data_IF_839490450243
#
_entry.id   IF_839490450243
#
_cell.length_a   1.000
_cell.length_b   1.000
_cell.length_c   1.000
_cell.angle_alpha   90.00
_cell.angle_beta   90.00
_cell.angle_gamma   90.00
#
_symmetry.space_group_name_H-M   'P 1'
#
loop_
_entity.id
_entity.type
_entity.pdbx_description
1 polymer ?
#
# COMPACT_ATOMS: atom_id res chain seq x y z
N UNK A 1 -6.10 -2.15 -31.97
CA UNK A 1 -6.71 -3.38 -31.86
C UNK A 1 -7.01 -2.79 -29.89
N UNK A 2 -8.46 -3.50 -30.11
CA UNK A 2 -8.80 -3.21 -28.32
C UNK A 2 -8.56 -3.60 -27.05
N UNK A 3 -7.71 -3.13 -26.87
CA UNK A 3 -7.33 -3.85 -25.11
C UNK A 3 -8.84 -4.73 -24.46
N UNK A 4 -8.11 -5.73 -24.27
CA UNK A 4 -9.11 -6.50 -23.15
C UNK A 4 -9.00 -6.38 -21.84
N UNK A 5 -10.06 -5.48 -21.15
CA UNK A 5 -9.65 -5.28 -19.61
C UNK A 5 -9.41 -7.01 -18.98
N UNK A 6 -9.24 -7.82 -18.55
CA UNK A 6 -9.04 -8.49 -17.86
C UNK A 6 -9.46 -8.39 -16.66
N UNK A 7 -10.92 -8.29 -16.37
CA UNK A 7 -11.41 -8.11 -15.16
C UNK A 7 -11.04 -9.24 -14.53
N UNK A 8 -10.65 -9.20 -13.32
CA UNK A 8 -10.07 -10.67 -12.10
C UNK A 8 -11.39 -11.22 -11.78
N UNK A 9 -11.32 -12.72 -12.27
CA UNK A 9 -12.37 -13.46 -12.51
C UNK A 9 -13.08 -13.52 -10.96
N UNK A 10 -14.43 -13.19 -11.18
CA UNK A 10 -15.34 -13.68 -9.71
C UNK A 10 -14.99 -15.02 -9.40
N UNK A 11 -13.94 -15.12 -8.61
CA UNK A 11 -13.93 -16.59 -7.29
C UNK A 11 -14.98 -16.47 -6.93
N UNK A 12 -16.40 -17.49 -7.27
CA UNK A 12 -17.20 -18.29 -6.29
C UNK A 12 -16.53 -19.32 -5.66
N UNK A 13 -16.82 -18.95 -4.21
CA UNK A 13 -16.19 -19.99 -3.20
C UNK A 13 -17.60 -20.41 -2.79
N UNK A 14 -17.39 -21.52 -2.81
CA UNK A 14 -18.18 -22.36 -1.95
C UNK A 14 -19.14 -22.12 -0.86
N UNK A 15 -20.21 -21.61 -0.50
CA UNK A 15 -20.78 -21.57 0.84
C UNK A 15 -20.89 -20.18 1.11
N UNK A 16 -20.18 -19.25 0.36
CA UNK A 16 -20.41 -17.79 0.48
C UNK A 16 -21.52 -17.62 -0.65
N UNK A 17 -21.75 -16.20 -0.17
CA UNK A 17 -22.73 -15.76 -0.47
C UNK A 17 -22.67 -15.00 -2.22
N UNK A 18 -23.22 -14.85 -2.84
CA UNK A 18 -22.71 -14.29 -4.58
C UNK A 18 -22.73 -12.41 -4.19
N UNK A 19 -21.41 -11.79 -3.82
CA UNK A 19 -21.22 -10.43 -3.80
C UNK A 19 -21.58 -9.79 -5.18
N UNK A 20 -22.96 -9.67 -5.15
CA UNK A 20 -23.20 -8.59 -6.13
C UNK A 20 -24.87 -8.17 -5.55
N UNK A 21 -25.24 -6.91 -4.92
CA UNK A 21 -26.16 -6.74 -4.05
C UNK A 21 -26.27 -6.44 -2.62
N UNK A 22 -26.43 -5.49 -2.09
CA UNK A 22 -26.75 -4.78 -0.52
C UNK A 22 -25.13 -5.20 0.18
N UNK A 23 -24.59 -4.33 0.28
CA UNK A 23 -23.85 -4.47 1.84
C UNK A 23 -24.41 -3.38 2.66
N UNK A 24 -25.44 -4.04 3.47
CA UNK A 24 -25.63 -3.61 4.46
C UNK A 24 -25.40 -4.32 5.67
N UNK A 25 -25.61 -4.31 6.72
CA UNK A 25 -25.23 -4.85 8.26
C UNK A 25 -24.83 -6.17 8.24
N UNK A 26 -25.46 -6.80 6.83
CA UNK A 26 -25.49 -8.17 6.65
C UNK A 26 -23.68 -8.83 6.57
N UNK A 27 -23.34 -7.50 5.62
CA UNK A 27 -21.80 -8.25 5.00
C UNK A 27 -20.97 -7.60 6.41
N UNK A 28 -20.98 -7.09 6.74
CA UNK A 28 -20.15 -6.55 8.15
C UNK A 28 -20.66 -7.62 9.05
N UNK A 29 -21.67 -8.35 9.10
CA UNK A 29 -22.06 -9.47 10.09
C UNK A 29 -21.54 -10.66 9.11
N UNK A 30 -21.18 -10.59 8.31
CA UNK A 30 -20.63 -12.14 7.72
C UNK A 30 -19.12 -11.81 8.10
N UNK A 31 -18.70 -10.33 7.59
CA UNK A 31 -17.38 -10.76 8.02
C UNK A 31 -16.89 -11.02 9.18
N UNK A 32 -17.78 -10.67 10.34
CA UNK A 32 -18.09 -11.06 11.71
C UNK A 32 -17.62 -11.83 12.04
N UNK A 33 -18.18 -13.13 11.00
CA UNK A 33 -18.60 -14.77 11.58
C UNK A 33 -17.60 -15.56 10.60
N UNK A 34 -16.37 -14.73 9.87
CA UNK A 34 -15.34 -15.48 9.03
C UNK A 34 -14.53 -15.88 10.33
N UNK A 35 -13.93 -17.10 9.96
CA UNK A 35 -13.04 -17.80 10.87
C UNK A 35 -11.44 -17.21 10.17
N UNK A 36 -10.69 -16.70 11.00
CA UNK A 36 -9.36 -16.02 10.88
C UNK A 36 -8.46 -16.54 9.75
N UNK A 37 -8.71 -18.20 9.90
CA UNK A 37 -8.20 -18.92 8.87
C UNK A 37 -8.95 -19.39 7.63
N UNK A 38 -10.18 -19.04 7.29
CA UNK A 38 -10.82 -18.90 6.30
C UNK A 38 -10.50 -16.97 5.49
N UNK A 39 -10.24 -16.06 6.05
CA UNK A 39 -9.16 -14.73 5.95
C UNK A 39 -8.14 -15.02 5.22
N UNK A 40 -6.94 -15.84 5.47
CA UNK A 40 -5.88 -16.08 4.83
C UNK A 40 -5.84 -17.22 4.08
N UNK A 41 -6.96 -18.16 3.78
CA UNK A 41 -7.21 -18.80 2.79
C UNK A 41 -8.02 -18.00 1.57
N UNK A 42 -8.35 -16.90 1.72
CA UNK A 42 -8.90 -15.55 1.15
C UNK A 42 -7.91 -15.75 -0.06
N UNK A 43 -6.46 -15.07 0.58
CA UNK A 43 -5.51 -14.31 0.21
C UNK A 43 -4.91 -14.95 -0.71
N UNK A 44 -4.48 -16.53 0.10
CA UNK A 44 -3.72 -17.27 -0.83
C UNK A 44 -4.70 -18.04 -1.81
N UNK A 45 -6.38 -18.06 -1.99
CA UNK A 45 -6.72 -18.46 -3.34
C UNK A 45 -6.75 -17.49 -4.68
N UNK A 46 -6.73 -15.82 -4.01
CA UNK A 46 -6.65 -14.91 -4.60
C UNK A 46 -4.70 -14.59 -5.73
N UNK A 47 -4.08 -15.35 -4.63
CA UNK A 47 -3.07 -15.36 -5.16
C UNK A 47 -2.68 -16.58 -5.86
N UNK A 48 -2.73 -17.61 -6.01
CA UNK A 48 -2.82 -18.78 -6.55
C UNK A 48 -4.03 -18.80 -7.75
N UNK A 49 -4.86 -17.60 -8.02
CA UNK A 49 -5.81 -17.57 -9.14
C UNK A 49 -5.12 -16.60 -10.01
N UNK A 50 -4.18 -15.40 -9.58
CA UNK A 50 -3.53 -14.60 -9.89
C UNK A 50 -2.46 -15.59 -11.21
N UNK A 51 -1.54 -16.32 -10.15
CA UNK A 51 -0.41 -17.29 -10.66
C UNK A 51 -1.09 -17.96 -11.67
N UNK A 52 -2.04 -18.64 -11.38
CA UNK A 52 -2.68 -19.77 -12.57
C UNK A 52 -2.98 -19.21 -14.05
N UNK A 53 -4.02 -17.95 -13.72
CA UNK A 53 -4.47 -17.01 -14.37
C UNK A 53 -3.42 -16.40 -15.70
N UNK A 54 -2.10 -16.20 -15.00
CA UNK A 54 -0.82 -15.58 -15.66
C UNK A 54 -0.06 -16.35 -15.46
N UNK A 55 0.52 -17.44 -15.95
CA UNK A 55 1.58 -18.52 -15.92
C UNK A 55 2.35 -18.52 -16.86
N UNK A 56 2.33 -17.38 -17.69
CA UNK A 56 3.04 -17.19 -18.61
C UNK A 56 3.97 -16.54 -18.29
N UNK A 57 3.68 -14.98 -17.24
CA UNK A 57 4.43 -13.77 -17.02
C UNK A 57 4.88 -14.40 -15.05
N UNK A 58 4.14 -14.88 -14.42
CA UNK A 58 3.74 -14.80 -13.14
C UNK A 58 4.14 -16.33 -12.85
N UNK A 59 5.52 -16.66 -11.93
CA UNK A 59 5.15 -18.10 -10.93
C UNK A 59 5.56 -17.87 -9.24
N UNK A 60 5.31 -18.53 -9.53
CA UNK A 60 5.41 -18.75 -7.30
C UNK A 60 7.15 -18.98 -7.31
N UNK A 61 7.61 -18.20 -5.61
CA UNK A 61 8.74 -18.31 -5.19
C UNK A 61 8.45 -20.06 -4.07
N UNK A 62 9.89 -20.04 -3.90
CA UNK A 62 9.64 -21.61 -2.88
C UNK A 62 8.27 -21.32 -1.61
N UNK A 63 7.48 -19.79 -1.12
CA UNK A 63 6.58 -19.66 -0.40
C UNK A 63 5.44 -20.14 -0.30
N UNK A 64 5.26 -19.86 -2.21
CA UNK A 64 4.08 -19.33 -2.76
C UNK A 64 3.79 -18.15 -3.01
N UNK A 65 4.63 -17.17 -2.85
CA UNK A 65 4.34 -15.94 -3.09
C UNK A 65 4.53 -15.23 -4.34
N UNK A 66 3.45 -14.41 -5.32
CA UNK A 66 3.81 -14.09 -6.78
C UNK A 66 4.93 -12.95 -7.17
N UNK A 67 5.77 -13.84 -8.25
CA UNK A 67 6.88 -13.51 -8.59
C UNK A 67 7.49 -13.06 -10.28
N UNK A 68 7.50 -12.55 -10.87
CA UNK A 68 7.53 -12.23 -11.95
C UNK A 68 8.73 -13.02 -12.78
N UNK A 69 8.11 -14.07 -13.94
CA UNK A 69 8.77 -15.24 -14.30
C UNK A 69 9.77 -15.30 -14.93
N UNK A 70 10.99 -15.28 -14.58
CA UNK A 70 12.43 -15.87 -14.94
C UNK A 70 13.42 -14.18 -14.74
N UNK A 71 12.39 -13.28 -13.53
CA UNK A 71 13.36 -12.21 -13.24
C UNK A 71 13.67 -12.05 -12.16
N UNK A 72 15.06 -11.41 -11.66
CA UNK A 72 15.52 -11.04 -10.42
C UNK A 72 16.37 -9.83 -10.69
N UNK A 73 15.83 -9.22 -9.42
CA UNK A 73 16.20 -8.18 -9.12
C UNK A 73 17.64 -7.84 -8.39
N UNK A 74 18.13 -7.43 -8.84
CA UNK A 74 19.79 -7.15 -8.01
C UNK A 74 19.86 -4.97 -7.55
N UNK A 75 20.46 -4.84 -6.84
CA UNK A 75 20.67 -3.66 -6.08
C UNK A 75 22.33 -3.32 -6.35
N UNK A 76 22.96 -2.14 -6.52
CA UNK A 76 23.58 -1.53 -6.88
C UNK A 76 25.07 -2.75 -7.42
N UNK A 77 24.73 -3.60 -8.58
CA UNK A 77 25.57 -4.61 -9.06
C UNK A 77 27.14 -3.84 -9.59
N UNK A 78 28.11 -4.69 -9.49
CA UNK A 78 29.09 -3.96 -9.94
C UNK A 78 28.75 -3.97 -11.60
N UNK A 79 30.10 -3.58 -12.25
CA UNK A 79 29.83 -3.83 -13.46
C UNK A 79 30.62 -5.13 -14.13
N UNK A 80 31.80 -5.61 -13.19
CA UNK A 80 31.89 -6.84 -13.40
C UNK A 80 30.86 -8.06 -12.99
N UNK A 81 30.15 -7.96 -12.53
CA UNK A 81 28.92 -8.57 -11.77
C UNK A 81 27.95 -8.55 -12.81
N UNK A 82 27.80 -7.75 -13.48
CA UNK A 82 26.92 -7.60 -14.49
C UNK A 82 27.15 -8.36 -15.84
N UNK A 83 28.57 -8.12 -16.50
CA UNK A 83 29.46 -9.08 -17.33
C UNK A 83 29.54 -10.34 -17.15
N UNK A 84 29.69 -10.40 -15.91
CA UNK A 84 29.41 -12.26 -15.54
C UNK A 84 28.42 -13.01 -15.75
N UNK A 85 27.39 -12.09 -15.25
CA UNK A 85 25.50 -12.62 -15.65
C UNK A 85 25.44 -12.50 -17.14
N UNK A 86 25.92 -11.71 -17.80
CA UNK A 86 25.56 -11.32 -19.49
C UNK A 86 26.41 -12.79 -19.99
N UNK A 87 27.94 -12.82 -19.29
CA UNK A 87 28.47 -13.98 -19.93
C UNK A 87 27.67 -14.89 -20.06
N UNK A 88 26.73 -15.59 -18.36
CA UNK A 88 26.06 -16.48 -18.43
C UNK A 88 24.50 -16.55 -19.17
N UNK A 89 24.59 -15.29 -20.08
CA UNK A 89 23.23 -15.14 -20.74
C UNK A 89 22.14 -14.70 -20.55
N UNK A 90 22.20 -13.89 -18.95
CA UNK A 90 21.14 -13.26 -18.10
C UNK A 90 21.56 -11.84 -19.20
N UNK A 91 19.89 -10.86 -19.36
CA UNK A 91 19.95 -10.11 -19.97
C UNK A 91 19.39 -8.87 -18.97
N UNK A 92 20.20 -7.59 -19.08
CA UNK A 92 19.47 -6.33 -18.48
C UNK A 92 17.95 -5.64 -19.18
N UNK A 93 17.02 -6.25 -18.54
CA UNK A 93 15.96 -5.98 -19.15
C UNK A 93 15.33 -4.88 -18.75
N UNK A 94 15.73 -4.20 -17.58
CA UNK A 94 15.35 -2.55 -16.72
C UNK A 94 16.43 -2.27 -15.76
N UNK A 95 16.70 -1.16 -16.12
CA UNK A 95 17.67 -0.18 -15.11
C UNK A 95 17.26 0.86 -14.39
N UNK A 96 16.93 0.98 -13.28
CA UNK A 96 16.77 2.35 -12.55
C UNK A 96 17.11 2.48 -11.56
N UNK A 97 18.09 3.99 -11.93
CA UNK A 97 18.73 4.39 -10.61
C UNK A 97 17.91 5.72 -9.74
N UNK A 98 17.93 5.26 -8.11
CA UNK A 98 17.28 6.30 -7.63
C UNK A 98 18.07 7.02 -7.21
N UNK A 99 18.21 8.29 -7.42
CA UNK A 99 19.41 9.04 -7.75
C UNK A 99 19.66 9.88 -6.11
N UNK A 100 18.11 10.12 -5.78
CA UNK A 100 18.36 10.60 -4.37
C UNK A 100 18.88 9.73 -2.88
N UNK A 101 18.72 8.23 -3.26
CA UNK A 101 19.24 7.24 -2.33
C UNK A 101 20.88 6.53 -2.47
N UNK A 102 21.01 7.29 -3.78
CA UNK A 102 22.45 6.20 -4.13
C UNK A 102 22.64 5.39 -4.46
N UNK A 103 21.00 4.59 -5.05
CA UNK A 103 21.70 3.43 -5.14
C UNK A 103 20.47 2.68 -6.73
N UNK A 104 21.67 1.85 -7.72
CA UNK A 104 20.54 1.49 -8.58
C UNK A 104 20.08 0.20 -8.47
N UNK A 105 18.77 0.04 -9.03
CA UNK A 105 18.07 -1.31 -9.57
C UNK A 105 18.40 -1.67 -11.22
N UNK A 106 18.86 -3.30 -10.76
CA UNK A 106 19.00 -3.80 -11.72
C UNK A 106 17.81 -5.00 -12.26
N UNK A 107 17.72 -5.39 -13.11
CA UNK A 107 16.40 -6.38 -13.48
C UNK A 107 16.99 -6.97 -14.36
N UNK A 108 17.50 -8.57 -13.55
CA UNK A 108 17.73 -9.21 -14.84
C UNK A 108 16.83 -10.11 -15.26
N UNK A 109 16.95 -10.32 -17.10
CA UNK A 109 16.23 -11.60 -17.22
C UNK A 109 17.00 -12.69 -17.39
N UNK A 110 17.02 -13.86 -17.24
CA UNK A 110 17.24 -15.38 -17.13
C UNK A 110 16.82 -15.05 -19.02
N UNK A 111 17.62 -16.84 -18.78
CA UNK A 111 18.13 -17.41 -20.35
C UNK A 111 16.52 -17.95 -20.30
N UNK A 112 15.69 -18.31 -21.73
CA UNK A 112 15.08 -18.94 -22.00
C UNK A 112 14.91 -20.40 -20.93
N UNK A 113 13.66 -20.82 -20.10
CA UNK A 113 13.45 -21.85 -19.66
C UNK A 113 14.28 -21.84 -18.50
N UNK A 114 14.79 -21.01 -17.84
CA UNK A 114 15.32 -21.06 -16.73
C UNK A 114 14.43 -20.13 -15.78
N UNK A 115 13.78 -20.79 -14.89
CA UNK A 115 12.67 -20.35 -13.60
C UNK A 115 13.85 -19.02 -12.78
N UNK A 116 12.97 -18.07 -12.04
CA UNK A 116 13.64 -17.17 -11.43
C UNK A 116 14.25 -17.60 -10.10
N UNK A 117 13.33 -18.79 -9.75
CA UNK A 117 14.46 -19.69 -8.28
C UNK A 117 15.66 -20.15 -8.97
N UNK A 118 15.72 -20.61 -9.98
CA UNK A 118 17.25 -21.24 -10.95
C UNK A 118 17.81 -19.98 -10.74
N UNK A 119 17.75 -19.32 -11.06
CA UNK A 119 18.11 -17.66 -11.81
C UNK A 119 18.79 -16.78 -10.44
N UNK A 120 17.83 -16.93 -9.58
CA UNK A 120 18.63 -16.00 -8.58
C UNK A 120 19.60 -17.35 -7.86
N UNK A 121 19.67 -18.29 -7.32
CA UNK A 121 20.26 -19.47 -6.95
C UNK A 121 21.73 -19.08 -7.68
N UNK A 122 21.77 -19.07 -9.43
CA UNK A 122 22.88 -18.86 -10.03
C UNK A 122 23.57 -17.43 -9.71
N UNK A 123 22.83 -16.27 -9.57
CA UNK A 123 23.24 -14.99 -9.25
C UNK A 123 24.14 -15.37 -7.98
N UNK A 124 23.46 -15.90 -7.23
CA UNK A 124 23.45 -15.55 -5.25
C UNK A 124 25.09 -16.71 -5.59
N UNK A 125 25.29 -17.57 -6.69
CA UNK A 125 26.59 -18.34 -6.13
C UNK A 125 27.58 -18.06 -7.13
N UNK A 126 27.40 -17.08 -8.08
CA UNK A 126 28.38 -16.02 -8.44
C UNK A 126 28.92 -14.78 -8.17
N UNK A 127 27.97 -14.78 -7.43
CA UNK A 127 28.62 -12.95 -6.65
C UNK A 127 28.25 -13.31 -5.03
N UNK A 128 28.05 -14.17 -4.31
CA UNK A 128 28.20 -14.50 -2.57
C UNK A 128 27.62 -13.00 -1.78
N UNK A 129 28.31 -11.65 -2.34
CA UNK A 129 27.91 -10.12 -1.60
C UNK A 129 27.47 -9.69 -2.71
N UNK A 130 26.56 -10.09 -3.66
CA UNK A 130 25.62 -9.42 -4.16
C UNK A 130 24.48 -9.18 -3.43
N UNK A 131 23.49 -8.19 -3.73
CA UNK A 131 21.96 -8.31 -2.96
C UNK A 131 21.22 -8.29 -4.14
N UNK A 132 20.81 -9.66 -4.32
CA UNK A 132 19.31 -10.09 -5.25
C UNK A 132 18.75 -10.61 -4.20
N UNK A 133 16.93 -10.42 -5.14
CA UNK A 133 16.37 -10.99 -4.70
C UNK A 133 15.22 -11.23 -5.76
N UNK A 134 13.72 -11.74 -5.72
CA UNK A 134 12.92 -11.99 -6.33
C UNK A 134 11.73 -10.78 -6.89
N UNK A 135 11.86 -10.69 -8.25
CA UNK A 135 10.52 -10.04 -8.92
C UNK A 135 9.20 -9.95 -8.30
N UNK A 136 8.94 -10.15 -6.69
CA UNK A 136 8.09 -10.43 -6.07
C UNK A 136 6.74 -9.01 -6.50
N UNK A 137 5.28 -9.40 -6.31
CA UNK A 137 4.43 -8.85 -7.05
C UNK A 137 3.78 -8.81 -5.29
N UNK A 138 3.17 -7.31 -5.25
CA UNK A 138 2.37 -6.86 -4.19
C UNK A 138 1.35 -6.28 -4.60
N UNK A 139 0.40 -6.70 -3.71
CA UNK A 139 -1.07 -6.57 -4.26
C UNK A 139 -1.84 -5.77 -2.98
N UNK A 140 -2.88 -5.10 -3.78
CA UNK A 140 -3.24 -4.28 -2.56
C UNK A 140 -4.43 -4.64 -1.37
N UNK A 141 -4.17 -4.19 -0.58
CA UNK A 141 -4.57 -4.32 0.73
C UNK A 141 -5.80 -3.54 1.25
N UNK A 142 -6.97 -3.97 0.53
CA UNK A 142 -8.52 -3.80 1.15
C UNK A 142 -9.19 -3.92 -0.09
N UNK A 143 -10.91 -3.58 0.13
CA UNK A 143 -11.62 -4.21 -0.11
C UNK A 143 -12.37 -2.82 -0.67
N UNK A 144 -12.71 -2.01 -1.84
CA UNK A 144 -13.67 -1.38 -2.28
C UNK A 144 -14.36 -1.83 -2.63
N UNK A 145 -15.93 -1.22 -2.11
CA UNK A 145 -17.45 -2.31 -2.47
C UNK A 145 -18.23 -1.22 -3.27
N UNK A 146 -19.02 -1.90 -4.21
CA UNK A 146 -19.88 -0.72 -5.24
C UNK A 146 -21.30 -1.26 -4.62
N UNK A 147 -21.77 -0.59 -3.12
CA UNK A 147 -23.17 -0.16 -2.99
C UNK A 147 -23.26 0.92 -2.50
N UNK A 148 -25.01 1.41 -2.69
CA UNK A 148 -25.38 2.60 -2.11
C UNK A 148 -25.05 2.75 -0.90
N UNK A 149 -25.82 4.16 -0.36
CA UNK A 149 -25.40 5.09 0.70
C UNK A 149 -25.75 4.54 2.22
N UNK A 150 -24.60 4.40 3.11
CA UNK A 150 -24.70 4.03 4.31
C UNK A 150 -25.79 5.24 4.82
N UNK A 151 -26.97 4.20 5.57
CA UNK A 151 -27.70 5.07 6.47
C UNK A 151 -27.32 5.87 7.79
N UNK A 152 -26.65 6.23 8.32
CA UNK A 152 -26.27 6.37 9.70
C UNK A 152 -25.79 7.88 9.81
N UNK A 153 -26.20 8.15 11.12
CA UNK A 153 -26.01 9.89 11.80
C UNK A 153 -25.03 10.48 11.81
N UNK A 154 -25.32 11.87 11.17
CA UNK A 154 -24.24 12.47 10.94
C UNK A 154 -23.21 12.73 12.20
N UNK A 155 -21.83 12.39 11.36
CA UNK A 155 -20.63 13.03 12.65
C UNK A 155 -20.69 14.52 12.53
N UNK A 156 -20.20 15.05 13.33
CA UNK A 156 -19.93 16.34 13.25
C UNK A 156 -18.89 17.02 12.53
N UNK A 157 -19.39 18.37 11.63
CA UNK A 157 -17.91 18.86 10.74
C UNK A 157 -17.27 19.34 11.92
N UNK A 158 -15.81 18.97 11.84
CA UNK A 158 -14.84 20.14 12.42
C UNK A 158 -14.10 20.55 11.71
N UNK A 159 -13.75 22.11 12.61
CA UNK A 159 -13.44 23.36 12.03
C UNK A 159 -12.08 23.17 11.13
N UNK A 160 -11.84 23.69 10.36
CA UNK A 160 -10.50 23.42 9.07
C UNK A 160 -9.35 24.26 9.81
N UNK A 161 -9.73 24.41 11.08
CA UNK A 161 -8.38 24.98 11.82
C UNK A 161 -7.55 24.36 12.60
N UNK A 162 -7.87 22.89 12.58
CA UNK A 162 -7.34 21.78 13.80
C UNK A 162 -5.40 21.55 12.95
N UNK A 163 -5.34 21.42 12.04
CA UNK A 163 -3.86 21.63 11.40
C UNK A 163 -3.28 23.09 11.33
N UNK A 164 -2.13 23.11 12.36
CA UNK A 164 -1.59 24.23 12.86
C UNK A 164 -0.57 24.48 11.21
N UNK A 165 -0.75 25.23 10.83
CA UNK A 165 0.40 25.33 8.98
C UNK A 165 1.02 26.03 9.69
N UNK A 166 2.09 24.80 9.70
CA UNK A 166 3.73 25.07 9.47
C UNK A 166 4.23 25.89 8.64
N UNK A 167 3.82 27.19 7.70
CA UNK A 167 3.96 27.89 6.56
C UNK A 167 4.45 27.11 5.62
N UNK A 168 4.77 25.92 5.31
CA UNK A 168 5.44 24.74 4.49
C UNK A 168 4.33 24.58 3.91
N UNK A 169 4.56 24.29 2.83
CA UNK A 169 3.27 23.36 1.58
C UNK A 169 3.31 21.75 2.30
N UNK A 170 2.07 21.53 2.65
CA UNK A 170 1.98 19.52 2.98
C UNK A 170 2.25 18.88 2.00
N UNK A 171 2.87 17.50 1.86
CA UNK A 171 3.11 16.94 1.09
C UNK A 171 2.77 15.85 1.81
N UNK A 172 2.15 14.78 0.65
CA UNK A 172 2.19 13.52 1.33
C UNK A 172 2.65 12.71 -0.18
N UNK A 173 2.74 11.16 -0.02
CA UNK A 173 3.15 10.21 -1.03
C UNK A 173 2.16 9.33 -0.86
N UNK A 174 1.15 8.81 -2.19
CA UNK A 174 1.34 7.35 -2.44
C UNK A 174 1.56 6.54 -3.20
N UNK A 175 1.70 5.50 -2.36
CA UNK A 175 2.39 3.69 -3.67
C UNK A 175 1.05 3.19 -3.51
N UNK A 176 0.32 2.60 -5.22
CA UNK A 176 -0.65 2.26 -5.09
C UNK A 176 -0.92 2.37 -6.60
N UNK A 177 -2.34 2.34 -6.55
CA UNK A 177 -2.76 2.09 -8.18
C UNK A 177 -2.93 4.12 -8.60
N UNK A 178 -3.27 4.13 -10.01
CA UNK A 178 -3.35 5.38 -10.20
C UNK A 178 -4.63 5.81 -9.74
N UNK A 179 -4.56 7.51 -9.96
CA UNK A 179 -5.75 7.92 -9.50
C UNK A 179 -6.77 8.32 -10.46
N UNK A 180 -8.19 8.34 -10.48
CA UNK A 180 -8.76 9.20 -11.35
C UNK A 180 -9.10 10.69 -10.88
N UNK A 181 -7.93 11.18 -11.46
CA UNK A 181 -7.90 12.93 -10.88
C UNK A 181 -8.85 13.52 -11.61
N UNK A 182 -10.22 13.00 -12.76
CA UNK A 182 -11.29 13.67 -12.73
C UNK A 182 -12.51 13.68 -11.97
N UNK A 183 -12.09 12.60 -10.99
CA UNK A 183 -13.37 12.56 -10.26
C UNK A 183 -13.75 13.52 -9.46
N UNK A 184 -14.95 14.47 -9.15
CA UNK A 184 -15.37 16.02 -8.75
C UNK A 184 -14.52 15.86 -7.42
N UNK A 185 -14.07 14.98 -6.78
CA UNK A 185 -13.81 15.36 -5.09
C UNK A 185 -12.03 15.95 -5.29
N UNK A 186 -11.33 15.68 -6.35
CA UNK A 186 -10.12 16.17 -6.28
C UNK A 186 -10.19 17.73 -7.19
N UNK A 187 -11.44 18.31 -7.54
CA UNK A 187 -11.15 19.43 -8.56
C UNK A 187 -10.59 20.26 -7.77
N UNK A 188 -9.80 20.70 -6.70
CA UNK A 188 -9.42 21.57 -5.36
C UNK A 188 -7.97 20.98 -4.98
N UNK A 189 -7.66 19.75 -5.11
CA UNK A 189 -6.71 19.32 -4.82
C UNK A 189 -5.68 19.27 -6.38
N UNK A 190 -4.32 19.49 -5.65
CA UNK A 190 -3.19 19.36 -5.64
C UNK A 190 -2.60 17.62 -5.97
N UNK A 191 -2.73 17.10 -7.68
CA UNK A 191 -2.00 15.49 -7.76
C UNK A 191 -0.99 15.98 -8.62
N UNK A 192 0.02 15.27 -8.03
CA UNK A 192 1.07 14.68 -9.45
C UNK A 192 0.99 13.05 -9.72
N UNK A 193 0.87 13.11 -10.73
CA UNK A 193 1.02 11.44 -10.48
C UNK A 193 2.05 11.06 -11.82
N UNK A 194 3.25 9.71 -11.44
CA UNK A 194 4.21 9.25 -12.02
C UNK A 194 3.80 7.74 -11.85
N UNK A 195 4.57 7.03 -13.27
CA UNK A 195 4.13 5.68 -12.98
C UNK A 195 4.00 5.05 -14.74
N UNK A 196 3.81 3.97 -15.19
CA UNK A 196 3.63 3.46 -15.75
C UNK A 196 3.65 4.38 -17.06
N UNK A 197 5.47 4.68 -17.65
CA UNK A 197 5.92 5.26 -18.28
C UNK A 197 5.14 6.62 -18.73
N UNK A 198 4.88 7.38 -17.87
CA UNK A 198 4.29 8.67 -17.69
C UNK A 198 2.49 8.66 -18.00
N UNK A 199 2.00 7.59 -17.86
CA UNK A 199 0.74 7.24 -18.15
C UNK A 199 -0.22 6.57 -17.19
N UNK A 200 -0.31 7.33 -15.86
CA UNK A 200 -1.01 6.67 -14.72
C UNK A 200 -2.19 5.99 -15.43
N UNK A 201 -2.58 5.26 -14.56
CA UNK A 201 -3.83 4.26 -15.27
C UNK A 201 -5.03 4.02 -13.76
N UNK A 202 -5.73 4.87 -14.01
CA UNK A 202 -7.01 5.15 -12.95
C UNK A 202 -7.40 3.52 -12.56
N UNK A 203 -7.22 3.59 -10.91
CA UNK A 203 -7.70 2.38 -10.36
C UNK A 203 -8.34 2.68 -8.94
N UNK A 204 -9.52 1.79 -8.55
CA UNK A 204 -10.54 1.93 -7.78
C UNK A 204 -9.61 2.48 -6.09
N UNK A 205 -8.82 1.34 -6.08
CA UNK A 205 -8.06 1.23 -4.51
C UNK A 205 -7.21 2.33 -4.28
N UNK A 206 -6.72 3.28 -5.96
CA UNK A 206 -5.77 4.46 -5.35
C UNK A 206 -6.50 5.58 -5.56
N UNK A 207 -7.55 5.80 -6.62
CA UNK A 207 -8.29 6.56 -6.07
C UNK A 207 -9.34 6.78 -4.91
N UNK A 208 -9.84 5.57 -4.23
CA UNK A 208 -10.60 5.81 -2.89
C UNK A 208 -9.36 5.93 -2.08
N UNK A 209 -8.43 5.71 -1.74
CA UNK A 209 -7.13 5.93 -0.79
C UNK A 209 -6.57 7.37 -1.21
N UNK A 210 -7.01 8.03 -2.12
CA UNK A 210 -5.95 9.47 -2.25
C UNK A 210 -7.23 10.61 -1.93
N UNK A 211 -8.53 9.96 -2.22
CA UNK A 211 -9.80 10.58 -1.33
C UNK A 211 -9.85 10.87 -0.49
N UNK A 212 -9.24 9.83 0.60
CA UNK A 212 -9.01 9.85 2.31
C UNK A 212 -8.12 10.80 2.09
N UNK A 213 -7.15 10.99 1.82
CA UNK A 213 -5.91 12.05 2.07
C UNK A 213 -6.43 13.38 1.77
N UNK A 214 -6.36 13.83 0.35
CA UNK A 214 -6.37 15.12 -0.47
C UNK A 214 -8.05 15.18 -0.95
N UNK A 215 -8.53 14.33 -0.56
CA UNK A 215 -10.42 14.69 -1.54
C UNK A 215 -11.17 15.83 -0.59
N UNK A 216 -11.79 17.03 -1.82
CA UNK A 216 -12.23 17.90 -0.85
C UNK A 216 -13.27 18.04 -1.99
N UNK A 217 -14.27 17.88 -1.10
CA UNK A 217 -15.73 18.23 -2.04
C UNK A 217 -17.37 18.63 -0.69
N UNK A 218 -17.38 19.92 -0.22
CA UNK A 218 -18.21 20.14 0.09
C UNK A 218 -19.01 19.42 1.71
N UNK A 219 -19.04 18.20 1.47
CA UNK A 219 -19.39 17.32 2.68
C UNK A 219 -18.09 16.27 2.54
N UNK A 220 -17.54 16.01 1.89
CA UNK A 220 -16.55 15.15 2.47
C UNK A 220 -15.22 15.35 2.54
N UNK A 221 -14.06 15.73 3.36
CA UNK A 221 -12.76 16.28 3.68
C UNK A 221 -11.82 15.27 3.94
N UNK A 222 -10.95 14.70 2.84
CA UNK A 222 -9.78 14.12 3.29
C UNK A 222 -8.98 14.45 4.54
N UNK A 223 -8.10 13.80 4.76
CA UNK A 223 -7.33 14.53 6.19
C UNK A 223 -6.74 15.27 5.71
N UNK A 224 -5.94 15.33 4.90
CA UNK A 224 -4.64 16.69 4.54
C UNK A 224 -5.47 17.10 2.99
N UNK A 225 -6.63 17.80 3.16
CA UNK A 225 -7.38 17.75 2.24
C UNK A 225 -6.29 19.48 1.10
N UNK A 226 -5.52 20.02 1.98
CA UNK A 226 -4.58 21.31 1.30
C UNK A 226 -3.25 20.69 1.12
N UNK A 227 -3.41 19.26 1.02
CA UNK A 227 -1.93 18.96 0.63
C UNK A 227 -1.54 18.59 -0.94
N UNK A 228 -0.75 18.90 -1.14
CA UNK A 228 -0.52 18.15 -2.15
C UNK A 228 0.46 16.55 -2.15
N UNK A 229 -0.94 15.97 -3.56
CA UNK A 229 -0.52 14.44 -3.57
C UNK A 229 0.45 14.30 -4.32
N UNK A 230 1.79 13.26 -4.28
CA UNK A 230 2.40 12.64 -5.00
C UNK A 230 1.92 11.07 -4.93
N UNK A 231 1.17 10.77 -6.38
CA UNK A 231 1.33 9.60 -6.44
C UNK A 231 1.57 8.41 -7.52
N UNK A 232 1.79 7.35 -6.94
CA UNK A 232 2.72 6.26 -7.91
C UNK A 232 1.93 5.40 -8.31
N UNK A 233 1.59 5.34 -9.73
CA UNK A 233 0.97 4.10 -10.10
C UNK A 233 1.84 3.09 -10.39
N UNK A 234 2.15 2.02 -9.62
CA UNK A 234 2.79 0.87 -9.51
C UNK A 234 2.11 -0.36 -10.02
N UNK A 235 1.26 -0.57 -10.53
CA UNK A 235 -0.05 -1.09 -11.14
C UNK A 235 0.07 -1.39 -13.08
N UNK A 236 -0.13 -0.26 -13.03
CA UNK A 236 -0.54 -0.06 -14.17
C UNK A 236 -1.75 -0.96 -15.32
N UNK A 237 -2.69 -0.85 -14.22
CA UNK A 237 -3.54 -2.07 -14.46
C UNK A 237 -3.70 -3.17 -15.48
N UNK A 238 -2.16 -3.67 -14.77
CA UNK A 238 -1.91 -4.84 -15.40
C UNK A 238 -1.29 -5.98 -14.71
N UNK A 239 -1.63 -7.32 -14.70
CA UNK A 239 -1.30 -8.26 -13.82
C UNK A 239 -0.01 -8.70 -13.33
N UNK A 240 1.12 -8.16 -13.75
CA UNK A 240 2.32 -7.89 -13.67
C UNK A 240 2.12 -6.71 -12.61
N UNK A 241 2.12 -6.05 -12.96
CA UNK A 241 1.61 -4.76 -11.71
C UNK A 241 1.97 -4.76 -10.07
N UNK A 242 2.81 -4.33 -9.47
CA UNK A 242 3.10 -4.39 -8.08
C UNK A 242 4.18 -5.14 -7.63
N UNK A 243 5.12 -5.00 -8.93
CA UNK A 243 6.26 -5.59 -8.80
C UNK A 243 7.37 -4.94 -7.87
N UNK A 244 7.86 -5.59 -7.32
CA UNK A 244 9.53 -5.07 -6.28
C UNK A 244 10.16 -3.74 -7.83
N UNK A 245 10.77 -3.81 -8.57
CA UNK A 245 11.55 -3.04 -9.32
C UNK A 245 10.40 -1.77 -9.15
N UNK A 246 8.82 -1.71 -9.48
CA UNK A 246 7.94 -0.61 -9.73
C UNK A 246 8.26 0.34 -8.24
N UNK A 247 7.74 -0.57 -7.42
CA UNK A 247 7.64 -0.07 -5.78
C UNK A 247 9.59 0.54 -5.54
N UNK A 248 10.43 -0.04 -5.83
CA UNK A 248 11.32 0.54 -5.58
C UNK A 248 11.72 2.18 -6.72
N UNK A 249 11.32 2.14 -7.15
CA UNK A 249 10.69 2.74 -8.63
C UNK A 249 10.79 4.42 -7.88
N UNK A 250 9.03 3.92 -7.31
CA UNK A 250 8.58 4.70 -6.83
C UNK A 250 9.14 5.41 -5.54
N UNK A 251 9.88 4.45 -4.72
CA UNK A 251 10.30 5.32 -3.41
C UNK A 251 11.64 6.11 -3.95
N UNK A 252 12.15 5.87 -5.03
CA UNK A 252 12.81 6.96 -4.91
C UNK A 252 12.40 8.06 -5.90
N UNK A 253 11.41 7.63 -6.58
CA UNK A 253 10.60 8.95 -6.57
C UNK A 253 10.11 9.95 -5.76
N UNK A 254 9.76 9.38 -4.71
CA UNK A 254 9.24 9.69 -3.32
C UNK A 254 10.66 10.56 -2.69
N UNK A 255 11.65 9.96 -2.65
CA UNK A 255 13.04 10.40 -2.57
C UNK A 255 13.33 11.80 -3.44
N UNK A 256 13.01 11.73 -4.56
CA UNK A 256 13.99 12.65 -5.12
C UNK A 256 12.92 13.84 -5.18
N UNK A 257 11.41 14.07 -5.13
CA UNK A 257 10.59 14.55 -4.73
C UNK A 257 10.65 15.11 -3.31
N UNK A 258 11.64 14.69 -2.13
CA UNK A 258 11.79 14.99 -1.09
C UNK A 258 10.25 14.95 -0.28
N UNK A 259 9.54 14.13 -0.29
CA UNK A 259 8.16 13.93 -0.02
C UNK A 259 8.15 13.08 1.43
N UNK A 260 7.82 13.60 2.50
CA UNK A 260 8.17 13.39 4.00
C UNK A 260 7.58 12.48 4.12
N UNK A 261 6.76 11.89 3.87
CA UNK A 261 5.28 10.91 4.35
C UNK A 261 5.30 9.95 3.44
N UNK A 262 5.38 9.03 3.12
CA UNK A 262 5.02 8.10 2.08
C UNK A 262 3.38 6.90 2.77
N UNK A 263 2.53 7.02 1.86
CA UNK A 263 1.80 5.77 2.32
C UNK A 263 1.52 4.64 1.26
N UNK A 264 1.82 3.64 1.67
CA UNK A 264 2.07 1.90 1.05
C UNK A 264 0.69 1.52 1.48
N UNK A 265 -0.39 1.45 0.54
CA UNK A 265 -1.97 0.35 1.38
C UNK A 265 -1.50 -0.83 -0.11
N UNK A 266 -0.44 -1.40 0.46
CA UNK A 266 -0.39 -2.94 -0.37
C UNK A 266 0.54 -3.36 0.36
N UNK A 267 0.69 -4.81 0.26
CA UNK A 267 0.62 -5.96 1.21
C UNK A 267 1.72 -7.19 -0.04
N UNK A 268 2.56 -7.53 0.60
CA UNK A 268 3.34 -8.35 -0.05
C UNK A 268 4.58 -9.65 1.17
N UNK A 269 5.32 -10.27 0.31
CA UNK A 269 6.02 -10.95 1.36
C UNK A 269 7.61 -10.35 1.84
N UNK A 270 8.20 -10.91 2.71
CA UNK A 270 9.67 -10.23 2.88
C UNK A 270 10.19 -10.34 1.93
N UNK A 271 10.78 -9.03 1.24
CA UNK A 271 11.80 -8.72 0.20
C UNK A 271 13.06 -8.03 0.86
N UNK A 272 14.34 -8.57 0.55
CA UNK A 272 15.56 -7.72 1.09
C UNK A 272 15.78 -6.57 0.34
N UNK A 273 15.36 -6.38 -1.23
CA UNK A 273 15.70 -5.16 -1.76
C UNK A 273 14.94 -3.65 -1.08
N UNK A 274 13.69 -4.45 -0.80
CA UNK A 274 12.84 -3.51 -0.50
C UNK A 274 12.85 -3.12 0.89
N UNK A 275 13.47 -4.25 1.90
CA UNK A 275 13.61 -3.92 3.62
C UNK A 275 15.31 -2.90 2.72
N UNK A 276 16.27 -3.30 2.34
CA UNK A 276 17.36 -2.16 1.97
C UNK A 276 17.01 -0.88 1.88
N UNK A 277 15.46 -0.38 1.05
CA UNK A 277 15.34 0.86 0.13
C UNK A 277 14.36 1.58 1.21
N UNK A 278 13.80 0.86 1.81
CA UNK A 278 12.87 1.19 2.92
C UNK A 278 13.33 2.16 4.07
N UNK A 279 14.67 0.94 4.48
CA UNK A 279 15.69 1.19 5.61
C UNK A 279 16.48 2.60 5.31
N UNK A 280 16.91 3.12 3.72
CA UNK A 280 17.54 3.78 3.44
C UNK A 280 16.94 5.54 3.27
N UNK A 281 14.96 5.09 2.89
CA UNK A 281 14.39 6.19 3.14
C UNK A 281 14.16 6.93 4.41
N UNK A 282 13.93 5.77 5.31
CA UNK A 282 13.72 5.74 7.30
C UNK A 282 14.97 6.81 7.40
N UNK A 283 16.09 6.36 7.20
CA UNK A 283 17.70 6.75 7.86
C UNK A 283 18.16 8.61 7.17
N UNK A 284 17.13 8.71 5.91
CA UNK A 284 16.98 9.95 5.25
C UNK A 284 16.05 10.63 5.94
N UNK A 285 15.26 10.65 7.25
CA UNK A 285 14.03 11.24 7.81
C UNK A 285 12.63 11.44 6.80
N UNK A 286 12.92 10.35 5.71
CA UNK A 286 11.13 10.23 5.81
C UNK A 286 10.49 9.08 5.94
N UNK A 287 9.05 9.45 6.58
CA UNK A 287 8.53 8.50 7.50
C UNK A 287 7.34 7.77 5.85
N UNK A 288 7.52 6.18 6.83
CA UNK A 288 6.85 5.06 5.90
C UNK A 288 5.42 5.01 6.16
N UNK A 289 4.55 4.44 5.78
CA UNK A 289 3.36 4.62 6.22
C UNK A 289 2.87 3.35 5.63
N UNK A 290 2.49 1.83 6.29
CA UNK A 290 2.01 1.04 5.94
C UNK A 290 0.63 -0.09 6.73
N UNK A 291 0.10 -0.10 5.70
CA UNK A 291 -1.22 -1.01 6.23
C UNK A 291 -0.55 -2.55 6.37
N UNK A 292 -1.04 -2.97 7.96
CA UNK A 292 -1.06 -4.21 8.44
C UNK A 292 -0.98 -5.48 7.39
N UNK A 293 -1.92 -5.14 7.00
CA UNK A 293 -2.68 -6.00 6.11
C UNK A 293 -4.02 -6.96 6.35
N UNK A 294 -4.78 -7.77 5.79
CA UNK A 294 -6.16 -8.55 6.02
C UNK A 294 -6.10 -9.42 5.78
N UNK A 295 -5.07 -10.28 6.25
CA UNK A 295 -5.06 -11.78 6.13
C UNK A 295 -5.34 -12.67 7.22
N UNK A 296 -5.76 -11.97 8.25
CA UNK A 296 -6.50 -11.97 9.48
C UNK A 296 -5.69 -12.16 10.90
N UNK A 297 -5.84 -12.28 11.82
CA UNK A 297 -5.01 -12.22 13.05
C UNK A 297 -3.67 -12.99 13.16
N UNK A 298 -3.56 -14.16 12.79
CA UNK A 298 -3.02 -15.67 12.57
C UNK A 298 -1.87 -15.35 11.37
N UNK A 299 -2.28 -14.56 11.03
CA UNK A 299 -0.95 -13.88 9.46
C UNK A 299 0.20 -13.91 9.88
N UNK A 300 1.61 -14.62 9.51
CA UNK A 300 2.54 -13.71 9.45
C UNK A 300 2.76 -12.25 8.93
N UNK A 301 3.34 -11.85 9.85
CA UNK A 301 3.83 -10.27 9.53
C UNK A 301 3.71 -10.51 7.69
N UNK A 302 3.38 -9.01 7.32
CA UNK A 302 3.45 -8.58 6.02
C UNK A 302 4.07 -7.41 5.52
N UNK A 303 4.83 -7.16 4.60
CA UNK A 303 5.48 -5.95 4.19
C UNK A 303 4.99 -5.21 2.85
N UNK A 304 5.24 -4.35 3.35
CA UNK A 304 6.16 -3.41 4.21
C UNK A 304 6.01 -2.99 5.52
N UNK A 305 4.70 -2.94 5.90
CA UNK A 305 4.57 -2.79 7.39
C UNK A 305 5.53 -3.44 8.62
N UNK A 306 6.08 -4.21 8.22
CA UNK A 306 6.35 -5.20 9.23
C UNK A 306 8.35 -5.35 8.98
N UNK A 307 8.70 -4.27 8.33
CA UNK A 307 10.10 -3.93 8.27
C UNK A 307 10.37 -2.71 9.52
N UNK A 308 11.65 -2.92 9.68
CA UNK A 308 11.85 -1.41 11.02
C UNK A 308 11.57 -0.58 10.56
N UNK A 309 11.14 0.71 10.82
CA UNK A 309 11.15 1.87 10.91
C UNK A 309 9.95 2.35 9.93
N UNK A 310 9.64 1.38 9.41
CA UNK A 310 8.12 1.49 8.85
C UNK A 310 6.68 1.95 9.94
N UNK A 311 6.00 2.69 10.14
CA UNK A 311 4.58 2.66 10.81
C UNK A 311 3.34 2.07 10.23
N UNK A 312 3.27 0.84 11.03
CA UNK A 312 2.35 -0.25 10.44
C UNK A 312 0.96 0.31 11.51
N UNK A 313 0.24 0.37 10.37
CA UNK A 313 -1.51 0.50 10.85
C UNK A 313 -2.45 -0.17 10.59
N UNK A 314 -2.78 -0.47 11.58
CA UNK A 314 -4.31 -1.40 11.31
C UNK A 314 -5.44 -0.35 11.59
N UNK A 315 -6.85 -1.29 11.27
CA UNK A 315 -7.54 -0.57 11.16
C UNK A 315 -9.14 -1.28 12.39
N UNK A 316 -9.56 0.36 12.59
CA UNK A 316 -10.63 0.11 13.52
C UNK A 316 -12.01 0.30 13.49
N UNK A 317 -13.04 -0.40 13.13
CA UNK A 317 -14.52 -0.41 12.89
C UNK A 317 -15.07 1.14 13.72
N UNK A 318 -16.20 1.62 13.67
CA UNK A 318 -17.13 2.73 14.50
C UNK A 318 -17.34 2.36 16.18
N UNK A 319 -17.24 1.36 16.74
CA UNK A 319 -17.08 0.96 18.06
C UNK A 319 -15.71 0.60 18.35
N UNK A 320 -14.78 1.55 17.77
CA UNK A 320 -13.40 1.14 18.27
C UNK A 320 -12.74 -0.03 18.46
N UNK A 321 -13.13 -1.30 17.76
CA UNK A 321 -12.47 -2.62 17.40
C UNK A 321 -11.89 -2.80 16.19
N UNK A 322 -10.69 -3.36 16.65
CA UNK A 322 -9.71 -3.85 15.60
C UNK A 322 -11.05 -4.93 14.56
N UNK A 323 -10.39 -4.17 12.71
CA UNK A 323 -11.37 -4.86 11.97
C UNK A 323 -10.89 -6.68 12.26
N UNK A 324 -11.61 -7.65 12.06
CA UNK A 324 -11.53 -9.17 12.04
C UNK A 324 -10.24 -9.73 11.14
N UNK A 325 -10.09 -9.38 10.06
CA UNK A 325 -9.24 -9.32 9.24
C UNK A 325 -7.85 -8.81 8.69
N UNK A 326 -7.68 -7.74 10.07
CA UNK A 326 -6.13 -7.24 10.05
C UNK A 326 -5.40 -7.89 10.52
N UNK A 327 -4.38 -7.77 10.38
CA UNK A 327 -3.15 -8.44 10.74
C UNK A 327 -2.47 -7.95 12.13
N UNK A 328 -2.24 -9.08 13.19
CA UNK A 328 -1.68 -8.40 13.97
C UNK A 328 -0.50 -8.73 14.50
N UNK A 329 0.40 -8.46 15.79
CA UNK A 329 1.29 -8.78 15.45
C UNK A 329 2.45 -7.33 16.27
N UNK A 330 3.88 -7.42 16.30
CA UNK A 330 4.32 -6.34 16.90
C UNK A 330 4.86 -5.28 15.65
N UNK A 331 4.64 -5.89 14.47
CA UNK A 331 4.37 -4.67 13.03
C UNK A 331 3.44 -3.29 13.51
N UNK A 332 2.21 -3.42 14.29
CA UNK A 332 1.18 -3.16 15.05
C UNK A 332 1.67 -1.56 15.36
N UNK A 333 1.63 -0.35 15.01
CA UNK A 333 2.46 1.07 15.49
C UNK A 333 0.92 2.11 16.17
N UNK A 334 -0.08 1.58 15.17
CA UNK A 334 -0.88 2.92 15.59
C UNK A 334 -2.10 2.42 14.57
N UNK A 335 -3.51 2.35 15.43
CA UNK A 335 -4.37 2.55 14.58
C UNK A 335 -5.38 2.89 14.14
N UNK A 336 -6.19 3.46 13.65
CA UNK A 336 -7.28 4.53 12.69
C UNK A 336 -8.25 3.81 12.01
N UNK A 337 -9.18 4.65 11.77
CA UNK A 337 -10.36 4.27 11.14
C UNK A 337 -10.18 3.58 9.93
N UNK A 338 -10.93 2.20 9.72
CA UNK A 338 -10.50 1.10 8.74
C UNK A 338 -11.77 0.75 8.21
N UNK A 339 -13.26 1.03 8.87
CA UNK A 339 -14.47 0.36 8.25
C UNK A 339 -15.44 1.78 8.70
N UNK A 340 -16.73 1.68 7.59
CA UNK A 340 -17.88 2.42 8.33
C UNK A 340 -17.43 3.72 7.32
N UNK A 341 -16.66 3.61 6.39
CA UNK A 341 -16.51 4.96 5.78
C UNK A 341 -16.65 5.09 4.37
N UNK A 342 -16.55 5.86 3.69
CA UNK A 342 -16.87 6.11 2.13
C UNK A 342 -15.52 6.77 1.63
N UNK A 343 -15.49 6.51 0.73
CA UNK A 343 -14.28 6.91 -0.41
C UNK A 343 -15.04 6.94 -1.70
N UNK A 344 -13.70 7.86 -2.70
CA UNK A 344 -13.95 8.47 -3.80
C UNK A 344 -14.23 6.80 -4.93
N UNK A 345 -14.94 6.57 -5.84
CA UNK A 345 -14.91 5.44 -6.77
C UNK A 345 -14.46 6.20 -7.89
N UNK A 346 -14.84 5.18 -8.83
CA UNK A 346 -13.72 5.95 -10.08
C UNK A 346 -15.40 5.35 -11.22
N UNK A 347 -16.48 5.79 -10.73
CA UNK A 347 -17.78 6.00 -11.34
C UNK A 347 -17.90 7.70 -11.02
N UNK A 348 -17.20 8.15 -10.20
CA UNK A 348 -17.21 9.84 -10.18
C UNK A 348 -18.71 9.76 -8.92
N UNK A 349 -19.07 8.61 -8.10
CA UNK A 349 -19.42 8.58 -6.83
C UNK A 349 -18.28 8.23 -5.71
N UNK A 350 -19.29 7.83 -4.95
CA UNK A 350 -18.51 7.35 -3.58
C UNK A 350 -19.29 5.93 -2.74
N UNK A 351 -17.79 5.06 -2.82
CA UNK A 351 -18.94 3.39 -1.60
C UNK A 351 -18.44 3.24 -0.49
N UNK A 352 -18.69 2.36 -0.01
CA UNK A 352 -18.23 2.01 1.54
C UNK A 352 -17.10 1.37 1.29
N UNK A 353 -16.08 1.61 1.77
CA UNK A 353 -14.44 0.89 2.36
C UNK A 353 -14.47 0.22 3.54
N UNK A 354 -13.42 -0.88 3.63
CA UNK A 354 -13.55 -1.48 4.42
C UNK A 354 -11.82 -1.86 4.54
N UNK A 355 -10.59 -2.10 5.06
CA UNK A 355 -9.54 -2.72 5.51
C UNK A 355 -8.88 -1.51 6.01
N UNK A 356 -7.66 -2.06 5.67
CA UNK A 356 -6.24 -1.72 6.93
C UNK A 356 -5.63 -0.04 5.70
N UNK A 357 -5.81 -0.63 4.94
CA UNK A 357 -5.27 0.17 3.31
C UNK A 357 -6.38 1.62 3.59
N UNK A 358 -7.22 1.49 4.18
CA UNK A 358 -8.17 3.07 4.17
C UNK A 358 -7.88 3.68 5.85
N UNK A 359 -7.33 2.90 6.55
CA UNK A 359 -6.46 3.38 7.74
C UNK A 359 -5.52 3.93 8.16
N UNK A 360 -4.46 3.71 7.01
CA UNK A 360 -3.26 3.87 6.72
C UNK A 360 -3.28 5.59 6.23
N UNK A 361 -3.70 5.80 5.37
CA UNK A 361 -3.71 7.19 4.62
C UNK A 361 -4.12 8.25 5.92
N UNK A 362 -5.08 7.90 6.89
CA UNK A 362 -5.26 8.74 7.92
C UNK A 362 -4.12 9.38 8.69
N UNK A 363 -3.19 8.22 8.72
CA UNK A 363 -1.98 8.31 9.70
C UNK A 363 -0.90 9.20 8.96
N UNK A 364 -1.07 8.76 7.50
CA UNK A 364 0.25 9.54 6.89
C UNK A 364 -0.44 10.91 6.82
N UNK A 365 -1.55 11.50 6.44
CA UNK A 365 -2.25 12.68 6.38
C UNK A 365 -1.92 13.24 7.85
N UNK A 366 -1.78 12.90 9.20
CA UNK A 366 -1.86 13.62 10.43
C UNK A 366 -0.11 13.46 10.49
N UNK A 367 0.67 12.53 10.14
CA UNK A 367 2.38 12.99 10.35
C UNK A 367 2.58 14.08 9.17
N UNK A 368 1.89 14.21 7.87
CA UNK A 368 2.68 14.97 7.15
C UNK A 368 2.06 16.27 7.35
N UNK A 369 1.31 16.68 8.12
CA UNK A 369 0.71 18.03 8.91
C UNK A 369 1.84 18.80 9.53
N UNK A 370 2.47 17.58 10.22
CA UNK A 370 3.79 17.52 11.21
C UNK A 370 5.13 17.90 10.90
N UNK A 371 5.11 17.29 9.72
CA UNK A 371 6.57 16.92 8.78
C UNK A 371 6.22 17.65 7.11
N UNK A 372 6.99 18.73 7.40
CA UNK A 372 6.88 19.35 5.68
C UNK A 372 8.15 18.96 4.79
N UNK A 373 9.10 18.70 5.46
CA UNK A 373 10.24 18.10 4.89
C UNK A 373 11.01 16.46 5.18
N UNK A 374 11.45 15.81 4.70
CA UNK A 374 12.15 15.09 5.54
C UNK A 374 13.44 15.42 6.10
N UNK A 375 13.66 14.73 7.25
CA UNK A 375 14.80 15.22 8.32
C UNK A 375 14.41 13.90 9.47
N UNK A 376 15.41 13.42 10.15
CA UNK A 376 15.62 12.61 10.87
C UNK A 376 15.01 12.71 12.14
N UNK A 377 15.58 14.26 12.66
CA UNK A 377 14.95 14.13 13.88
C UNK A 377 13.80 14.82 14.27
N UNK A 378 12.77 15.87 13.32
CA UNK A 378 11.95 16.00 13.19
C UNK A 378 10.85 14.60 12.91
N UNK A 379 11.31 13.57 12.04
CA UNK A 379 10.46 13.05 11.58
C UNK A 379 10.21 11.67 12.92
N UNK A 380 11.49 11.36 13.39
CA UNK A 380 10.87 10.73 15.27
C UNK A 380 10.24 11.71 15.87
N UNK A 381 10.36 13.46 15.97
CA UNK A 381 9.26 13.66 16.51
C UNK A 381 7.86 13.93 16.10
N UNK A 382 7.69 14.14 14.57
CA UNK A 382 6.57 13.78 14.66
C UNK A 382 5.85 12.17 14.47
N UNK A 383 6.73 11.49 14.81
CA UNK A 383 5.98 9.79 14.80
C UNK A 383 6.02 9.46 16.65
N UNK A 384 7.16 10.09 17.49
CA UNK A 384 6.29 9.70 18.99
C UNK A 384 5.10 10.88 19.16
N UNK A 385 5.31 12.38 18.49
CA UNK A 385 4.18 12.95 19.17
C UNK A 385 2.41 12.77 18.76
N UNK A 386 2.39 11.61 17.88
CA UNK A 386 1.19 11.48 17.02
C UNK A 386 1.44 9.74 17.89
N UNK A 387 1.85 9.18 18.14
CA UNK A 387 1.89 7.90 19.32
C UNK A 387 1.35 8.42 20.98
N UNK A 388 2.04 9.27 21.10
CA UNK A 388 1.50 10.02 22.15
C UNK A 388 -0.09 10.87 22.68
N UNK A 389 -0.70 10.85 21.34
CA UNK A 389 -1.71 11.87 20.81
C UNK A 389 -2.68 10.79 21.00
N UNK A 390 -2.21 9.27 20.91
CA UNK A 390 -2.85 8.65 20.64
C UNK A 390 -3.84 7.67 22.03
N UNK A 391 -5.40 7.71 21.79
CA UNK A 391 -6.48 6.83 22.68
C UNK A 391 -5.77 5.31 22.54
N UNK A 392 -5.62 5.04 24.05
CA UNK A 392 -4.93 4.04 24.45
C UNK A 392 -6.13 3.21 24.36
N UNK A 393 -5.92 1.93 23.58
CA UNK A 393 -7.13 0.92 23.72
C UNK A 393 -6.22 -0.56 23.50
N UNK A 394 -7.68 -1.33 24.25
CA UNK A 394 -7.06 -3.11 24.49
C UNK A 394 -6.60 -2.88 25.86
N UNK A 395 -5.21 -3.77 25.57
CA UNK A 395 -4.07 -3.93 26.69
C UNK A 395 -3.90 -2.48 27.33
N UNK A 396 -2.95 -1.90 28.18
CA UNK A 396 -2.62 -0.76 29.09
C UNK A 396 -1.10 -0.42 28.08
N UNK A 397 -1.33 0.56 27.75
CA UNK A 397 0.33 0.48 26.56
C UNK A 397 0.13 -0.09 25.25
N UNK A 398 1.18 -0.11 24.77
CA UNK A 398 1.48 -0.46 23.20
C UNK A 398 1.22 -1.77 23.60
N UNK A 399 0.49 -2.40 22.62
CA UNK A 399 0.27 -3.78 22.25
C UNK A 399 -0.08 -4.59 20.81
N UNK A 400 -0.40 -5.56 20.88
CA UNK A 400 0.05 -6.38 19.19
C UNK A 400 -1.48 -6.58 18.27
N UNK A 401 -2.02 -5.27 18.86
CA UNK A 401 -3.60 -5.05 18.15
C UNK A 401 -3.74 -3.62 17.52
N UNK A 402 -3.47 -2.73 18.71
CA UNK A 402 -3.79 -1.22 18.30
C UNK A 402 -2.87 -0.33 18.57
N UNK A 403 -1.07 -0.60 18.74
CA UNK A 403 0.07 -0.20 18.44
C UNK A 403 -0.47 0.65 19.92
N UNK A 404 0.47 1.66 19.77
CA UNK A 404 0.17 2.59 20.55
C UNK A 404 -1.17 3.14 20.80
N UNK A 405 -2.11 2.98 20.35
CA UNK A 405 -3.80 3.14 20.28
C UNK A 405 -4.01 4.09 19.11
N UNK A 406 -5.47 4.45 19.16
CA UNK A 406 -6.46 4.92 18.05
C UNK A 406 -5.81 6.67 17.52
N UNK A 407 -5.63 7.16 16.48
CA UNK A 407 -5.65 8.15 16.07
C UNK A 407 -6.83 8.34 15.17
N UNK A 408 -6.99 9.82 14.80
CA UNK A 408 -8.16 10.70 13.40
C UNK A 408 -9.05 10.08 13.45
N UNK A 409 -10.03 9.56 14.72
CA UNK A 409 -10.80 9.41 14.60
C UNK A 409 -12.31 9.70 14.30
N UNK A 410 -11.98 11.17 14.87
CA UNK A 410 -12.80 12.50 13.79
C UNK A 410 -12.71 12.67 12.67
N UNK A 411 -11.85 11.96 11.95
CA UNK A 411 -11.71 11.81 10.41
C UNK A 411 -12.17 10.56 9.42
N UNK A 412 -13.21 10.06 10.25
CA UNK A 412 -13.76 9.00 9.81
C UNK A 412 -14.68 9.97 8.78
N UNK A 413 -14.77 9.41 7.53
CA UNK A 413 -15.32 10.07 6.25
C UNK A 413 -17.15 9.02 6.29
N UNK A 414 -17.76 10.06 6.28
CA UNK A 414 -19.26 9.75 6.43
C UNK A 414 -19.76 10.46 5.43
N UNK A 415 -20.77 10.29 4.38
CA UNK A 415 -21.24 10.80 3.96
C UNK A 415 -22.98 11.85 5.05
N UNK A 416 -22.83 12.95 5.21
CA UNK A 416 -23.88 13.44 5.54
C UNK A 416 -25.01 13.67 4.79
N UNK A 417 -26.20 13.02 5.42
CA UNK A 417 -27.13 12.84 4.27
C UNK A 417 -27.81 14.41 5.06
#
# INVERSE_FOLDING_TARGET
MPHAQVALPNVQVPGLPQVGGVLDDTVNRATDRLDPQALSNLRQIRVRALIRNNKEIIEADPHGAPILRSEVVALAPSRATLERAQAAGFVVARETRLEALDITVVVLRAPEGISARRALKQLRSADPQGSYDYNHLYLESGVATSTEEPSGPAAASMPADTIGSTGTAVRVGLIDSGIDATHPVFAASTIVQEGCNGQPVAGAHGTAVASLIVGDSGKFHGAAASATLYAADIYCGVPSGGSIDAILGALGWMARERVPVVNLSLVGPANTLLEHVTHAMVARGHLLVAAVGNDGPAAKPLYPAAYPGVIGVTGVDERRRVLLEACRGPQVDLAAPGSAMIAASQDGSFSAVRGTSFAAPIVSALLAARLGTPDGTRAAEAARGLAASATDLGSRGRDHIYGDGLVGELLRQQLIK
#
